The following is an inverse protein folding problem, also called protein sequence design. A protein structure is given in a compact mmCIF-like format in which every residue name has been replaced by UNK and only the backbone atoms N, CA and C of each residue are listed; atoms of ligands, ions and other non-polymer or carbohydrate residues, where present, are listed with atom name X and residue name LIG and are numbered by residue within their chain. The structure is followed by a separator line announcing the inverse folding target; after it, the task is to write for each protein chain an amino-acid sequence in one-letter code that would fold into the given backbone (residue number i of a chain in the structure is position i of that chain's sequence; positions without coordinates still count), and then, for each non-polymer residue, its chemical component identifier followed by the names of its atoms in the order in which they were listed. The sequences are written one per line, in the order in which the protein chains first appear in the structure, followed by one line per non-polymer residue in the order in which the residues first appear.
data_IF_625234036648
#
_entry.id   IF_625234036648
#
_cell.length_a   1.000
_cell.length_b   1.000
_cell.length_c   1.000
_cell.angle_alpha   90.00
_cell.angle_beta   90.00
_cell.angle_gamma   90.00
#
_symmetry.space_group_name_H-M   'P 1'
#
loop_
_entity.id
_entity.type
_entity.pdbx_description
1 polymer ?
#
# COMPACT_ATOMS: atom_id res chain seq x y z
N UNK A 1 2.77 -19.56 10.43
CA UNK A 1 3.17 -18.30 11.01
C UNK A 1 4.57 -18.13 11.02
N UNK A 2 5.02 -17.57 9.68
CA UNK A 2 6.67 -16.86 10.12
C UNK A 2 6.52 -15.70 11.29
N UNK A 3 7.89 -15.85 11.01
CA UNK A 3 8.60 -14.65 12.12
C UNK A 3 8.27 -13.03 11.69
N UNK A 4 8.00 -12.10 12.27
CA UNK A 4 7.71 -10.56 11.64
C UNK A 4 8.81 -10.25 11.21
N UNK A 5 10.17 -10.77 11.52
CA UNK A 5 11.47 -10.47 11.15
C UNK A 5 11.17 -11.15 9.77
N UNK A 6 11.10 -12.04 9.71
CA UNK A 6 11.11 -13.03 8.25
C UNK A 6 10.39 -12.24 7.48
N UNK A 7 9.08 -12.35 7.67
CA UNK A 7 8.03 -11.39 6.87
C UNK A 7 9.04 -9.86 6.24
N UNK A 8 9.62 -9.41 7.45
CA UNK A 8 9.98 -7.97 6.63
C UNK A 8 11.55 -8.14 5.86
N UNK A 9 11.94 -9.24 6.08
CA UNK A 9 13.46 -9.53 5.58
C UNK A 9 13.24 -10.00 3.94
N UNK A 10 11.91 -10.69 4.08
CA UNK A 10 11.30 -11.63 2.74
C UNK A 10 10.02 -10.55 1.23
N UNK A 11 9.23 -9.69 2.38
CA UNK A 11 8.49 -8.92 1.76
C UNK A 11 9.49 -8.04 1.18
N UNK A 12 8.77 -7.49 -0.25
CA UNK A 12 9.45 -6.46 -1.26
C UNK A 12 8.79 -6.17 -2.27
N UNK A 13 8.94 -5.18 -2.74
CA UNK A 13 7.82 -4.22 -3.97
C UNK A 13 7.76 -5.00 -4.99
N UNK A 14 6.83 -5.92 -5.49
CA UNK A 14 6.64 -7.01 -6.42
C UNK A 14 6.00 -5.78 -7.34
N UNK A 15 6.41 -5.95 -9.06
CA UNK A 15 5.90 -4.86 -9.80
C UNK A 15 5.50 -5.47 -11.07
N UNK A 16 5.23 -6.64 -11.08
CA UNK A 16 5.44 -8.05 -12.66
C UNK A 16 4.37 -8.68 -11.18
N UNK A 17 3.43 -8.94 -11.89
CA UNK A 17 2.78 -9.71 -11.52
C UNK A 17 1.96 -10.74 -12.69
N UNK A 18 1.76 -12.17 -11.99
CA UNK A 18 1.16 -13.57 -13.33
C UNK A 18 -0.60 -13.05 -13.18
N UNK A 19 -0.70 -13.28 -14.97
CA UNK A 19 -2.27 -12.89 -15.01
C UNK A 19 -3.02 -13.96 -14.31
N UNK A 20 -2.82 -14.01 -13.12
CA UNK A 20 -4.15 -14.96 -12.18
C UNK A 20 -4.59 -14.59 -11.42
N UNK A 21 -6.15 -14.69 -10.85
CA UNK A 21 -7.01 -13.85 -10.25
C UNK A 21 -6.68 -14.26 -8.52
N UNK A 22 -6.89 -13.30 -7.92
CA UNK A 22 -6.91 -13.67 -6.13
C UNK A 22 -8.21 -14.37 -6.02
N UNK A 23 -7.98 -15.34 -4.70
CA UNK A 23 -9.46 -16.13 -4.48
C UNK A 23 -10.09 -15.51 -3.53
N UNK A 24 -11.07 -14.96 -3.64
CA UNK A 24 -11.97 -13.98 -2.71
C UNK A 24 -11.59 -14.66 -1.39
N UNK A 25 -11.58 -15.87 -0.63
CA UNK A 25 -10.59 -15.67 0.73
C UNK A 25 -10.01 -15.02 1.01
N UNK A 26 -8.61 -15.11 0.34
CA UNK A 26 -7.81 -14.71 0.18
C UNK A 26 -7.53 -13.43 0.28
N UNK A 27 -8.42 -12.26 -0.44
CA UNK A 27 -8.88 -10.70 -0.41
C UNK A 27 -9.99 -10.57 0.92
N UNK A 28 -10.69 -11.54 1.44
CA UNK A 28 -11.00 -11.06 2.93
C UNK A 28 -10.04 -11.35 3.93
N UNK A 29 -9.16 -12.43 3.72
CA UNK A 29 -8.13 -12.42 4.63
C UNK A 29 -7.37 -11.24 4.81
N UNK A 30 -6.74 -10.66 3.19
CA UNK A 30 -6.46 -9.25 3.36
C UNK A 30 -6.86 -8.32 4.02
N UNK A 31 -8.44 -8.08 4.05
CA UNK A 31 -9.35 -7.05 4.35
C UNK A 31 -9.70 -7.60 5.75
N UNK A 32 -9.42 -8.61 6.07
CA UNK A 32 -9.18 -8.71 7.81
C UNK A 32 -8.35 -8.14 8.48
N UNK A 33 -7.02 -8.29 8.19
CA UNK A 33 -5.54 -7.52 8.47
C UNK A 33 -6.03 -6.81 8.35
N UNK A 34 -6.04 -5.34 7.25
CA UNK A 34 -5.83 -3.70 7.27
C UNK A 34 -7.17 -3.07 7.62
N UNK A 35 -8.58 -4.06 8.35
CA UNK A 35 -9.23 -3.90 9.40
C UNK A 35 -8.84 -3.80 10.81
N UNK A 36 -7.96 -4.61 11.46
CA UNK A 36 -7.56 -4.72 12.28
C UNK A 36 -6.31 -3.48 12.38
N UNK A 37 -5.98 -2.79 11.58
CA UNK A 37 -4.65 -1.72 11.95
C UNK A 37 -5.21 -0.94 13.00
N UNK A 38 -4.36 -0.64 13.80
CA UNK A 38 -4.29 0.53 15.07
C UNK A 38 -4.47 1.70 14.19
N UNK A 39 -4.89 2.56 15.08
CA UNK A 39 -5.28 3.83 14.51
C UNK A 39 -5.17 5.14 15.74
N UNK A 40 -4.51 6.32 15.82
CA UNK A 40 -4.97 7.52 16.83
C UNK A 40 -5.81 7.28 17.16
N UNK A 41 -6.36 7.11 18.84
CA UNK A 41 -7.22 6.85 19.61
C UNK A 41 -8.75 6.30 19.63
N UNK A 42 -8.17 5.11 18.40
CA UNK A 42 -9.21 4.24 17.95
C UNK A 42 -10.29 5.19 16.86
N UNK A 43 -9.75 6.34 16.07
CA UNK A 43 -10.53 6.90 15.31
C UNK A 43 -11.03 6.07 13.78
N UNK A 44 -10.30 5.45 13.50
CA UNK A 44 -10.17 4.46 12.36
C UNK A 44 -10.38 5.10 10.94
N UNK A 45 -9.93 6.17 10.50
CA UNK A 45 -10.36 7.18 9.40
C UNK A 45 -10.07 6.61 8.19
N UNK A 46 -9.59 5.54 8.16
CA UNK A 46 -9.24 4.50 6.95
C UNK A 46 -10.31 3.45 6.44
N UNK A 47 -10.86 4.22 5.19
CA UNK A 47 -11.31 2.81 4.23
C UNK A 47 -10.89 2.52 3.09
N UNK A 48 -11.14 1.29 2.48
CA UNK A 48 -10.33 0.69 1.46
C UNK A 48 -11.73 0.68 0.65
N UNK A 49 -10.84 0.89 -0.92
CA UNK A 49 -11.77 0.28 -1.98
C UNK A 49 -10.79 -0.64 -2.88
N UNK A 50 -11.35 -1.99 -3.07
CA UNK A 50 -10.78 -2.42 -3.74
C UNK A 50 -11.45 -2.77 -5.24
N UNK A 51 -10.31 -3.04 -5.98
CA UNK A 51 -10.98 -2.77 -7.40
C UNK A 51 -10.34 -3.97 -8.11
N UNK A 52 -10.87 -4.88 -8.68
CA UNK A 52 -10.78 -6.14 -9.50
C UNK A 52 -10.54 -5.98 -11.05
N UNK A 53 -11.74 -4.89 -11.68
CA UNK A 53 -12.13 -5.03 -12.74
C UNK A 53 -10.89 -4.11 -13.91
N UNK A 54 -10.72 -5.26 -14.68
CA UNK A 54 -9.17 -4.23 -15.98
C UNK A 54 -9.12 -3.45 -16.18
N UNK A 55 -10.44 -2.99 -16.74
CA UNK A 55 -10.61 -1.33 -17.24
C UNK A 55 -10.32 -0.48 -16.34
N UNK A 56 -10.95 -0.92 -14.99
CA UNK A 56 -9.99 0.57 -13.99
C UNK A 56 -9.31 0.49 -13.56
N UNK A 57 -8.27 -1.11 -13.40
CA UNK A 57 -6.81 -0.95 -13.17
C UNK A 57 -6.28 -0.75 -14.07
N UNK A 58 -6.46 -0.91 -15.25
CA UNK A 58 -5.77 0.11 -16.61
C UNK A 58 -6.04 1.66 -16.40
N UNK A 59 -7.45 2.25 -16.02
CA UNK A 59 -7.65 3.39 -15.61
C UNK A 59 -6.71 3.75 -14.11
N UNK A 60 -6.72 3.02 -13.12
CA UNK A 60 -5.54 3.91 -12.07
C UNK A 60 -4.62 3.67 -12.37
N UNK A 61 -3.90 3.06 -13.26
CA UNK A 61 -2.31 2.65 -13.90
C UNK A 61 -1.93 3.94 -14.74
N UNK A 62 -2.76 5.11 -14.90
CA UNK A 62 -2.30 6.30 -15.52
C UNK A 62 -2.74 7.60 -14.33
N UNK A 63 -3.44 7.33 -13.28
CA UNK A 63 -3.51 8.14 -11.97
C UNK A 63 -1.88 8.92 -12.06
N UNK A 64 -1.08 9.24 -12.12
CA UNK A 64 0.55 9.82 -11.43
C UNK A 64 1.40 9.62 -13.24
N UNK A 65 2.41 10.31 -12.80
CA UNK A 65 3.28 10.11 -14.16
C UNK A 65 4.13 9.00 -14.51
N UNK A 66 4.72 8.96 -13.12
CA UNK A 66 5.60 7.37 -13.22
C UNK A 66 5.15 6.62 -11.60
N UNK A 67 5.40 5.50 -12.28
CA UNK A 67 5.67 4.05 -11.25
C UNK A 67 4.45 3.82 -10.40
N UNK A 68 3.14 3.98 -11.34
CA UNK A 68 1.49 3.70 -11.16
C UNK A 68 1.35 2.64 -12.26
N UNK A 69 1.95 2.21 -13.66
CA UNK A 69 2.15 0.90 -14.39
C UNK A 69 1.68 -0.40 -13.92
N UNK A 70 2.60 -0.48 -12.93
CA UNK A 70 2.52 -1.83 -12.34
C UNK A 70 1.16 -2.20 -11.87
N UNK A 71 -0.25 -1.55 -11.89
CA UNK A 71 -1.81 -1.52 -11.32
C UNK A 71 -1.94 -2.29 -12.40
N UNK A 72 -2.17 -1.85 -14.07
CA UNK A 72 -2.56 -2.60 -15.19
C UNK A 72 -2.18 -3.52 -15.10
N UNK A 73 -1.12 -4.47 -14.16
CA UNK A 73 -0.56 -5.85 -14.16
C UNK A 73 -1.59 -6.26 -12.77
N UNK A 74 -2.20 -6.24 -12.57
CA UNK A 74 -1.98 -6.48 -10.78
C UNK A 74 -2.97 -7.49 -10.90
N UNK A 75 -3.42 -8.39 -9.73
CA UNK A 75 -4.69 -8.75 -9.91
C UNK A 75 -6.03 -8.06 -9.38
N UNK A 76 -5.53 -7.31 -8.17
CA UNK A 76 -6.14 -6.52 -7.44
C UNK A 76 -5.53 -5.27 -7.46
N UNK A 77 -6.02 -3.98 -6.77
CA UNK A 77 -5.73 -2.98 -6.28
C UNK A 77 -6.61 -2.61 -5.13
N UNK A 78 -5.77 -2.03 -4.13
CA UNK A 78 -6.50 -1.97 -3.12
C UNK A 78 -6.06 -0.46 -2.58
N UNK A 79 -7.55 0.75 -3.41
CA UNK A 79 -7.01 2.26 -3.03
C UNK A 79 -7.50 2.49 -1.49
N UNK A 80 -6.91 3.59 -0.44
CA UNK A 80 -6.70 3.42 0.82
C UNK A 80 -6.83 5.29 1.04
N UNK A 81 -8.36 5.33 1.59
CA UNK A 81 -8.32 6.37 1.59
C UNK A 81 -8.61 7.01 3.18
N UNK A 82 -9.26 7.90 3.34
CA UNK A 82 -9.44 8.63 4.47
C UNK A 82 -9.92 9.69 4.86
N UNK A 83 -11.19 10.12 5.81
CA UNK A 83 -11.08 11.12 6.69
C UNK A 83 -10.66 11.87 7.29
N UNK A 84 -10.09 12.89 6.84
CA UNK A 84 -9.01 14.01 7.48
C UNK A 84 -10.03 14.71 8.97
N UNK A 85 -11.11 14.76 8.85
CA UNK A 85 -12.16 15.44 9.79
C UNK A 85 -12.24 14.15 11.27
N UNK A 86 -11.57 12.46 11.13
CA UNK A 86 -11.99 11.67 11.61
C UNK A 86 -10.46 11.54 12.77
N UNK A 87 -9.75 12.34 12.09
CA UNK A 87 -8.14 12.28 12.40
C UNK A 87 -6.66 13.15 12.22
N UNK A 88 -6.35 13.88 13.12
CA UNK A 88 -5.40 14.87 12.71
C UNK A 88 -4.06 14.01 12.23
N UNK A 89 -3.90 12.90 12.39
CA UNK A 89 -2.56 11.80 11.97
C UNK A 89 -3.19 11.02 10.86
N UNK A 90 -4.11 11.37 10.18
CA UNK A 90 -4.84 10.17 9.26
C UNK A 90 -4.05 9.99 8.66
N UNK A 91 -3.07 10.28 7.88
CA UNK A 91 -1.92 10.27 7.03
C UNK A 91 -1.20 8.95 7.59
N UNK A 92 -0.52 9.28 9.19
CA UNK A 92 0.36 7.63 9.82
C UNK A 92 -0.99 7.02 10.19
N UNK A 93 -2.10 7.03 10.27
CA UNK A 93 -2.99 5.75 10.19
C UNK A 93 -3.36 5.02 8.96
N UNK A 94 -3.50 5.94 7.86
CA UNK A 94 -3.13 4.86 6.77
C UNK A 94 -2.37 4.15 6.16
N UNK A 95 -1.33 5.03 6.66
CA UNK A 95 0.48 4.26 6.37
C UNK A 95 0.47 3.45 7.16
N UNK A 96 0.20 2.76 8.15
CA UNK A 96 0.20 1.72 9.32
C UNK A 96 -0.82 0.99 8.39
N UNK A 97 -1.63 0.97 8.36
CA UNK A 97 -3.12 0.19 7.29
C UNK A 97 -2.61 -0.26 6.43
N UNK A 98 -1.89 0.49 5.37
CA UNK A 98 -1.12 0.34 3.95
C UNK A 98 0.23 -0.22 4.33
N UNK A 99 0.95 -0.63 5.22
CA UNK A 99 1.96 -1.49 5.34
C UNK A 99 1.12 -2.95 5.97
N UNK A 100 0.44 -3.00 6.95
CA UNK A 100 -0.07 -3.96 7.22
C UNK A 100 -0.96 -4.77 6.04
N UNK A 101 -1.52 -4.41 4.85
CA UNK A 101 -2.07 -5.24 4.07
C UNK A 101 -0.37 -5.58 3.25
N UNK A 102 0.71 -4.60 3.19
CA UNK A 102 1.85 -5.44 2.49
C UNK A 102 2.01 -6.73 3.31
N UNK A 103 2.37 -6.73 4.55
CA UNK A 103 2.45 -7.78 5.27
C UNK A 103 2.14 -9.07 5.03
N UNK A 104 0.64 -8.94 4.95
CA UNK A 104 -0.37 -9.66 5.02
C UNK A 104 -0.17 -10.44 3.48
N UNK A 105 -0.09 -9.41 2.70
CA UNK A 105 0.25 -10.29 1.20
C UNK A 105 1.35 -10.76 0.78
N UNK A 106 2.49 -10.40 2.07
CA UNK A 106 3.85 -11.46 1.43
C UNK A 106 3.67 -12.55 2.78
N UNK A 107 2.95 -12.70 3.61
CA UNK A 107 2.86 -14.14 4.17
C UNK A 107 1.29 -14.97 3.87
N UNK A 108 0.52 -14.42 2.95
CA UNK A 108 -0.02 -15.41 1.45
C UNK A 108 0.30 -16.02 0.70
N UNK A 109 1.91 -15.47 0.65
CA UNK A 109 2.75 -15.72 -0.62
C UNK A 109 2.77 -14.49 -1.92
N UNK A 110 1.50 -13.97 -1.67
CA UNK A 110 1.15 -12.96 -2.94
C UNK A 110 2.68 -11.72 -2.87
N UNK A 111 2.44 -10.91 -4.15
CA UNK A 111 3.28 -9.67 -4.40
C UNK A 111 2.56 -8.28 -3.95
N UNK A 112 3.76 -7.62 -3.61
CA UNK A 112 2.59 -6.37 -3.33
C UNK A 112 3.06 -5.22 -3.74
N UNK A 113 3.25 -3.51 -4.16
CA UNK A 113 3.42 -2.68 -4.37
C UNK A 113 2.97 -1.48 -3.82
N UNK A 114 3.41 -0.67 -2.99
CA UNK A 114 3.14 0.77 -2.57
C UNK A 114 3.27 1.50 -4.01
N UNK A 115 1.93 2.37 -4.00
CA UNK A 115 1.42 3.39 -5.29
C UNK A 115 1.14 4.73 -4.59
N UNK A 116 2.06 5.35 -3.95
CA UNK A 116 1.93 6.23 -4.05
C UNK A 116 0.90 7.59 -4.98
N UNK A 117 -0.58 8.48 -4.45
CA UNK A 117 -1.12 8.88 -4.93
C UNK A 117 -0.85 10.24 -4.29
N UNK A 118 -1.16 10.41 -3.04
CA UNK A 118 -1.25 11.78 -2.34
C UNK A 118 0.00 12.56 -2.20
N UNK A 119 0.08 14.03 -2.76
CA UNK A 119 1.23 14.41 -3.24
C UNK A 119 2.04 14.48 -4.10
N UNK A 120 1.28 13.85 -5.51
CA UNK A 120 1.88 13.15 -6.74
C UNK A 120 0.90 14.11 -7.93
N UNK A 121 1.44 13.95 -8.77
CA UNK A 121 0.63 14.56 -10.20
C UNK A 121 0.87 13.58 -11.42
N UNK A 122 -0.11 13.77 -12.37
CA UNK A 122 -0.44 12.85 -13.69
C UNK A 122 0.59 13.33 -14.80
N UNK A 123 0.75 12.93 -15.83
CA UNK A 123 1.56 13.30 -17.03
C UNK A 123 1.45 15.16 -17.24
N UNK A 124 0.18 15.45 -17.23
CA UNK A 124 -0.68 16.79 -17.92
C UNK A 124 -0.53 17.69 -16.36
N UNK A 125 -0.02 17.22 -15.29
CA UNK A 125 0.27 18.19 -14.26
C UNK A 125 -1.11 18.38 -13.12
N UNK A 126 -1.88 17.55 -13.98
CA UNK A 126 -2.84 17.45 -13.00
C UNK A 126 -2.75 16.38 -11.52
N UNK A 127 -4.12 17.18 -10.43
CA UNK A 127 -3.63 16.31 -9.09
C UNK A 127 -4.07 14.85 -9.49
N UNK A 128 -2.91 13.77 -8.61
CA UNK A 128 -3.22 12.78 -8.76
C UNK A 128 -4.86 11.82 -7.81
N UNK A 129 -4.71 12.97 -6.71
CA UNK A 129 -5.64 12.19 -5.70
C UNK A 129 -7.14 12.75 -6.44
N UNK A 130 -7.23 14.15 -7.17
CA UNK A 130 -8.37 13.90 -7.97
C UNK A 130 -9.08 13.54 -8.77
N UNK A 131 -7.72 12.73 -9.52
CA UNK A 131 -8.25 11.91 -10.75
C UNK A 131 -8.43 10.30 -10.21
N UNK A 132 -7.87 10.30 -9.14
CA UNK A 132 -8.41 8.80 -8.29
C UNK A 132 -9.38 9.15 -7.88
N UNK A 133 -9.93 9.64 -6.82
CA UNK A 133 -11.49 10.05 -6.80
C UNK A 133 -12.60 10.55 -7.60
N UNK A 134 -12.20 10.96 -9.01
CA UNK A 134 -12.79 11.10 -10.03
C UNK A 134 -13.45 9.31 -10.68
N UNK A 135 -12.39 8.81 -10.80
CA UNK A 135 -12.69 7.40 -11.11
C UNK A 135 -13.25 6.70 -10.65
N UNK A 136 -13.47 6.57 -9.14
CA UNK A 136 -13.68 5.82 -8.10
C UNK A 136 -14.99 6.30 -7.20
N UNK A 137 -15.61 7.19 -7.96
CA UNK A 137 -16.64 8.38 -7.38
C UNK A 137 -16.52 8.75 -6.05
N UNK A 138 -14.91 8.86 -5.71
CA UNK A 138 -14.82 9.10 -3.93
C UNK A 138 -15.21 10.72 -3.69
N UNK A 139 -16.07 11.17 -2.62
CA UNK A 139 -16.37 12.30 -1.96
C UNK A 139 -15.14 12.59 -1.99
N UNK A 140 -14.85 14.22 -2.21
CA UNK A 140 -14.47 15.63 -1.72
C UNK A 140 -13.69 15.70 -0.90
N UNK A 141 -14.27 15.26 0.63
CA UNK A 141 -14.08 15.43 2.12
C UNK A 141 -13.53 14.40 2.02
N UNK A 142 -12.83 12.87 1.51
CA UNK A 142 -12.45 12.06 1.66
C UNK A 142 -10.82 12.40 0.68
N UNK A 143 -9.71 12.20 1.05
CA UNK A 143 -8.57 11.64 0.85
C UNK A 143 -8.00 10.38 0.53
N UNK A 144 -7.23 10.52 -0.56
CA UNK A 144 -6.42 9.60 -1.16
C UNK A 144 -4.98 9.15 -0.89
N UNK A 145 -4.45 8.65 0.06
CA UNK A 145 -3.00 8.78 0.41
C UNK A 145 -2.39 7.54 -1.05
N UNK A 146 -2.59 6.36 -0.74
CA UNK A 146 -1.85 5.71 -1.96
C UNK A 146 -2.87 4.43 -2.53
N UNK A 147 -2.09 3.54 -3.70
CA UNK A 147 -3.24 2.34 -3.83
C UNK A 147 -1.62 1.12 -3.83
N UNK A 148 -2.40 0.39 -2.98
CA UNK A 148 -1.64 -1.09 -2.90
C UNK A 148 -2.13 -2.02 -4.08
N UNK A 149 -1.50 -2.23 -5.47
CA UNK A 149 -1.22 -3.26 -6.08
C UNK A 149 -1.14 -4.38 -5.91
N UNK A 150 -1.78 -5.01 -5.91
CA UNK A 150 -1.79 -6.89 -5.63
C UNK A 150 -1.87 -8.07 -6.14
N UNK A 151 -0.98 -8.92 -6.35
CA UNK A 151 -1.13 -9.91 -7.27
C UNK A 151 -0.30 -11.40 -6.97
N UNK A 152 -0.34 -12.37 -8.00
CA UNK A 152 0.42 -13.51 -7.66
C UNK A 152 2.06 -13.03 -8.30
N UNK A 153 3.35 -13.48 -7.44
CA UNK A 153 4.43 -13.00 -7.91
C UNK A 153 5.03 -13.39 -9.01
N UNK A 154 5.39 -12.60 -10.23
CA UNK A 154 5.63 -12.79 -11.59
C UNK A 154 7.51 -12.76 -11.64
N UNK A 155 8.04 -12.47 -10.73
CA UNK A 155 9.23 -11.61 -9.86
C UNK A 155 9.82 -12.30 -9.10
N UNK A 156 11.05 -12.62 -8.67
CA UNK A 156 11.64 -12.96 -8.25
C UNK A 156 13.02 -11.50 -7.43
N UNK A 157 12.28 -11.19 -5.69
CA UNK A 157 13.47 -10.41 -5.32
C UNK A 157 14.19 -11.20 -4.39
N UNK A 158 15.94 -10.40 -4.54
CA UNK A 158 15.98 -10.96 -3.33
C UNK A 158 15.70 -10.36 -1.66
N UNK A 159 15.75 -11.56 -0.96
CA UNK A 159 15.36 -10.98 0.25
C UNK A 159 16.75 -9.75 1.17
N UNK A 160 16.10 -8.67 1.76
CA UNK A 160 16.36 -7.60 2.33
C UNK A 160 18.01 -8.01 2.75
N UNK A 161 19.12 -7.71 2.46
CA UNK A 161 20.28 -7.64 3.06
C UNK A 161 20.66 -6.97 4.52
N UNK A 162 20.61 -8.10 5.09
CA UNK A 162 21.07 -7.66 6.57
C UNK A 162 22.30 -6.64 6.98
N UNK A 163 23.26 -7.25 6.59
CA UNK A 163 24.56 -5.98 6.43
C UNK A 163 24.32 -4.54 6.12
N UNK A 164 23.32 -4.28 5.67
CA UNK A 164 22.87 -2.65 5.08
C UNK A 164 22.00 -2.48 6.18
N UNK A 165 21.81 -2.89 7.21
CA UNK A 165 21.53 -2.44 8.38
C UNK A 165 21.91 -0.51 9.22
N UNK A 166 21.33 0.17 9.41
CA UNK A 166 21.72 1.57 9.48
C UNK A 166 21.94 1.73 10.99
N UNK A 167 22.65 0.51 11.74
CA UNK A 167 22.74 0.65 13.20
C UNK A 167 23.61 2.50 13.46
N UNK A 168 23.91 2.79 12.63
CA UNK A 168 24.40 4.36 13.74
C UNK A 168 22.92 5.08 13.46
N UNK A 169 22.26 5.01 12.85
CA UNK A 169 20.67 5.37 12.93
C UNK A 169 20.01 5.51 14.17
N UNK A 170 20.98 4.43 15.18
CA UNK A 170 20.01 3.72 16.43
C UNK A 170 21.03 4.39 17.77
N UNK A 171 20.26 5.80 18.26
CA UNK A 171 20.41 6.24 19.55
C UNK A 171 20.34 5.85 20.91
N UNK A 172 20.95 5.47 21.92
CA UNK A 172 20.56 5.39 23.25
C UNK A 172 20.49 6.57 24.28
N UNK A 173 19.24 6.45 24.75
CA UNK A 173 19.09 7.20 25.82
C UNK A 173 18.99 9.02 25.23
N UNK A 174 19.84 9.27 24.47
CA UNK A 174 19.60 11.20 23.81
C UNK A 174 20.45 10.73 22.16
N UNK A 175 20.24 11.96 21.25
CA UNK A 175 20.44 11.53 20.08
C UNK A 175 21.95 11.65 19.61
N UNK A 176 22.83 11.32 19.04
CA UNK A 176 24.32 11.36 18.93
C UNK A 176 25.18 10.02 19.94
N UNK A 177 24.21 9.59 20.65
CA UNK A 177 24.76 8.02 21.07
C UNK A 177 24.13 6.91 20.90
N UNK A 178 25.15 6.35 19.99
CA UNK A 178 25.03 4.97 19.06
C UNK A 178 25.98 3.93 19.88
N UNK A 179 25.38 2.87 19.47
CA UNK A 179 25.52 1.60 19.93
C UNK A 179 27.04 0.65 19.69
#
# INVERSE_FOLDING_TARGET
MENLLELLRTRRSIRSFKETQISPELVEQLMHAVLMSPSSKRSNPWQFIIVEEPGMLKSLSECKKYGCQLIDGAALAVVVIADPECSNVWIEDVSIASFILHLEAEDLGLGSCWVQVRERQTADGKDSEAVVRHLLDIPENLRVESIVAIGVKNEVKKPFDETRLQWEKVHIGKFGQTK
#
